data_IF_405594502592
#
_entry.id   IF_405594502592
#
_cell.length_a   1.000
_cell.length_b   1.000
_cell.length_c   1.000
_cell.angle_alpha   90.00
_cell.angle_beta   90.00
_cell.angle_gamma   90.00
#
_symmetry.space_group_name_H-M   'P 1'
#
loop_
_entity.id
_entity.type
_entity.pdbx_description
1 polymer ?
#
# COMPACT_ATOMS: atom_id res chain seq x y z
N UNK A 1 15.18 7.14 -0.67
CA UNK A 1 13.71 7.18 -0.68
C UNK A 1 13.20 7.68 0.96
N UNK A 2 12.53 8.14 1.04
CA UNK A 2 12.35 8.96 2.28
C UNK A 2 10.69 8.98 2.10
N UNK A 3 9.84 7.75 3.15
CA UNK A 3 8.65 7.14 3.34
C UNK A 3 8.63 7.92 4.97
N UNK A 4 6.96 8.06 5.32
CA UNK A 4 6.56 8.24 6.64
C UNK A 4 6.09 6.96 6.95
N UNK A 5 6.00 6.00 6.11
CA UNK A 5 5.78 4.17 6.52
C UNK A 5 5.93 3.10 6.25
N UNK A 6 6.00 2.25 7.09
CA UNK A 6 6.37 0.81 5.85
C UNK A 6 5.64 -0.33 6.13
N UNK A 7 5.59 -1.18 5.77
CA UNK A 7 4.68 -2.29 5.98
C UNK A 7 5.51 -3.67 5.80
N UNK A 8 5.43 -4.30 7.04
CA UNK A 8 6.33 -5.83 6.61
C UNK A 8 4.67 -6.90 7.20
N UNK A 9 4.86 -7.73 5.98
CA UNK A 9 3.37 -8.84 6.15
C UNK A 9 2.61 -8.14 7.22
N UNK A 10 2.13 -8.53 8.03
CA UNK A 10 0.54 -7.85 8.67
C UNK A 10 0.69 -6.91 9.56
N UNK A 11 1.88 -6.42 9.66
CA UNK A 11 2.79 -5.34 10.46
C UNK A 11 2.97 -4.43 10.29
N UNK A 12 2.68 -2.96 10.06
CA UNK A 12 2.87 -1.77 9.76
C UNK A 12 4.00 -0.86 10.60
N UNK A 13 4.51 -0.20 10.06
CA UNK A 13 5.67 0.61 11.04
C UNK A 13 5.82 2.61 10.52
N UNK A 14 4.96 3.46 11.53
CA UNK A 14 4.87 4.78 11.12
C UNK A 14 5.88 5.65 11.50
N UNK A 15 6.30 7.06 11.02
CA UNK A 15 7.06 7.70 11.76
C UNK A 15 6.51 8.66 12.19
N UNK A 16 7.23 8.72 13.63
CA UNK A 16 6.26 9.55 14.84
C UNK A 16 6.00 10.85 14.02
N UNK A 17 6.15 11.61 13.54
CA UNK A 17 5.91 12.92 12.87
C UNK A 17 4.55 12.79 11.84
N UNK A 18 4.57 11.48 11.46
CA UNK A 18 3.59 11.26 10.90
C UNK A 18 2.21 9.97 11.72
N UNK A 19 2.38 9.32 12.72
CA UNK A 19 1.33 9.05 13.10
C UNK A 19 -0.28 9.65 13.63
N UNK A 20 -0.29 10.69 13.40
CA UNK A 20 -1.14 11.44 13.06
C UNK A 20 -2.21 11.55 11.89
N UNK A 21 -1.79 11.34 10.74
CA UNK A 21 -1.62 10.97 9.11
C UNK A 21 -2.63 9.75 8.83
N UNK A 22 -3.85 9.92 9.03
CA UNK A 22 -5.02 8.72 8.57
C UNK A 22 -4.23 8.12 7.39
N UNK A 23 -4.48 8.82 6.40
CA UNK A 23 -3.74 8.75 5.27
C UNK A 23 -2.94 7.82 5.13
N UNK A 24 -2.00 8.08 5.57
CA UNK A 24 -0.41 7.00 6.10
C UNK A 24 -0.83 5.73 6.43
N UNK A 25 -1.21 6.00 7.64
CA UNK A 25 -2.31 4.74 7.97
C UNK A 25 -2.88 3.86 7.40
N UNK A 26 -3.99 4.29 6.78
CA UNK A 26 -4.59 3.64 5.01
C UNK A 26 -4.04 3.28 3.82
N UNK A 27 -2.83 4.05 3.69
CA UNK A 27 -1.96 3.24 2.95
C UNK A 27 -1.10 2.04 3.13
N UNK A 28 -0.23 2.28 4.26
CA UNK A 28 -0.08 0.91 4.98
C UNK A 28 -1.01 -0.47 4.80
N UNK A 29 -1.82 0.05 5.65
CA UNK A 29 -2.86 -0.52 5.62
C UNK A 29 -3.60 -1.55 4.44
N UNK A 30 -3.22 -0.76 3.28
CA UNK A 30 -3.23 -1.33 1.23
C UNK A 30 -2.45 -2.57 1.46
N UNK A 31 -1.26 -1.98 1.85
CA UNK A 31 0.19 -3.37 1.26
C UNK A 31 -0.03 -4.25 2.26
N UNK A 32 -0.65 -3.97 3.68
CA UNK A 32 -0.78 -5.45 4.59
C UNK A 32 -1.93 -6.64 3.59
N UNK A 33 -2.69 -5.88 2.88
CA UNK A 33 -3.67 -6.59 2.04
C UNK A 33 -3.19 -7.06 0.57
N UNK A 34 -1.84 -6.55 0.43
CA UNK A 34 -1.18 -7.23 -0.59
C UNK A 34 0.06 -7.84 -0.30
N UNK A 35 0.04 -7.67 0.54
CA UNK A 35 0.90 -9.21 1.34
C UNK A 35 0.15 -10.50 1.56
N UNK A 36 -0.95 -10.22 2.16
CA UNK A 36 -1.78 -10.96 2.13
C UNK A 36 -2.15 -11.60 0.89
N UNK A 37 -2.36 -11.46 0.07
CA UNK A 37 -2.70 -11.98 -1.23
C UNK A 37 -2.11 -12.52 -1.88
N UNK A 38 -0.79 -11.63 -2.21
CA UNK A 38 0.78 -12.45 -2.62
C UNK A 38 1.79 -13.13 -2.29
N UNK A 39 1.09 -13.36 -0.92
CA UNK A 39 1.91 -14.36 0.04
C UNK A 39 3.26 -13.09 0.59
N UNK A 40 4.44 -13.60 1.43
CA UNK A 40 5.38 -13.12 2.23
C UNK A 40 6.52 -12.88 0.51
N UNK A 41 6.82 -14.00 -0.44
CA UNK A 41 7.49 -14.09 -1.12
C UNK A 41 6.98 -13.68 -2.61
N UNK A 42 6.06 -13.94 -3.03
CA UNK A 42 5.26 -13.26 -3.96
C UNK A 42 5.23 -11.43 -3.68
N UNK A 43 5.54 -10.78 -2.18
CA UNK A 43 5.24 -9.84 -2.55
C UNK A 43 6.07 -9.18 -2.67
N UNK A 44 7.78 -9.74 -2.11
CA UNK A 44 8.55 -9.14 -2.28
C UNK A 44 9.26 -9.13 -3.44
N UNK A 45 9.61 -9.98 -4.33
CA UNK A 45 9.29 -10.43 -6.03
C UNK A 45 8.92 -9.27 -6.95
N UNK A 46 7.58 -9.19 -6.12
CA UNK A 46 7.35 -7.93 -7.12
C UNK A 46 7.33 -7.05 -6.55
N UNK A 47 7.40 -6.58 -6.01
CA UNK A 47 7.91 -5.44 -5.30
C UNK A 47 9.20 -5.25 -5.94
N UNK A 48 10.31 -5.86 -5.82
CA UNK A 48 11.53 -5.27 -5.92
C UNK A 48 11.16 -5.00 -7.34
N UNK A 49 11.02 -5.98 -8.19
CA UNK A 49 10.61 -5.97 -9.66
C UNK A 49 10.27 -4.88 -9.90
N UNK A 50 8.97 -4.76 -9.58
CA UNK A 50 8.35 -3.14 -10.25
C UNK A 50 9.17 -1.71 -9.75
N UNK A 51 9.76 -1.56 -8.37
CA UNK A 51 10.69 -0.87 -8.25
C UNK A 51 11.85 -0.56 -9.10
N UNK A 52 12.45 -1.81 -9.97
CA UNK A 52 13.49 -1.50 -10.30
C UNK A 52 13.11 -1.29 -12.01
N UNK A 53 11.83 -1.82 -12.62
CA UNK A 53 11.45 -1.22 -14.05
C UNK A 53 10.26 0.06 -14.05
N UNK A 54 9.86 0.38 -12.85
CA UNK A 54 9.01 1.69 -12.75
C UNK A 54 9.36 2.46 -12.12
N UNK A 55 10.49 2.73 -11.26
CA UNK A 55 10.71 3.41 -9.68
C UNK A 55 9.73 3.77 -9.07
N UNK A 56 10.00 4.01 -7.55
CA UNK A 56 8.88 3.80 -6.43
C UNK A 56 7.47 4.93 -6.94
N UNK A 57 7.37 5.70 -7.59
CA UNK A 57 6.07 6.52 -7.56
C UNK A 57 5.52 5.58 -8.19
N UNK A 58 6.00 5.13 -9.46
CA UNK A 58 5.37 4.02 -10.61
C UNK A 58 5.22 2.73 -10.27
N UNK A 59 5.33 2.05 -9.36
CA UNK A 59 5.44 0.60 -9.10
C UNK A 59 4.03 0.56 -8.93
N UNK A 60 3.04 -0.40 -9.76
CA UNK A 60 1.73 -0.75 -9.57
C UNK A 60 1.28 -0.98 -8.28
N UNK A 61 2.03 -1.85 -7.08
CA UNK A 61 1.81 -1.73 -6.14
C UNK A 61 1.57 -0.28 -5.36
N UNK A 62 1.99 0.48 -5.11
CA UNK A 62 2.40 2.05 -4.56
C UNK A 62 1.19 2.44 -5.09
N UNK A 63 1.27 3.10 -6.43
CA UNK A 63 -0.14 3.11 -7.31
C UNK A 63 -1.41 2.85 -6.98
N UNK A 64 -1.59 1.48 -6.57
CA UNK A 64 -2.68 1.17 -5.59
C UNK A 64 -2.91 1.57 -4.78
N UNK A 65 -2.38 1.40 -3.64
CA UNK A 65 -2.21 2.16 -2.50
C UNK A 65 -2.44 3.75 -2.42
N UNK A 66 -2.01 4.65 -3.11
CA UNK A 66 -1.90 6.09 -3.87
C UNK A 66 -3.18 5.99 -4.14
N UNK A 67 -3.65 5.26 -4.98
CA UNK A 67 -5.40 5.78 -5.42
C UNK A 67 -6.22 5.05 -4.44
N UNK A 68 -6.21 4.13 -3.59
CA UNK A 68 -7.32 4.35 -2.55
C UNK A 68 -6.81 4.60 -1.33
N UNK A 69 -6.04 5.28 -0.95
CA UNK A 69 -5.87 6.57 -0.18
C UNK A 69 -6.12 7.88 -0.40
N UNK A 70 -6.26 7.93 -1.51
CA UNK A 70 -6.85 9.25 -2.44
C UNK A 70 -8.25 9.01 -2.25
N UNK A 71 -8.73 7.87 -2.52
CA UNK A 71 -10.77 7.85 -2.44
C UNK A 71 -11.14 7.69 -1.09
N UNK A 72 -10.01 7.45 0.15
CA UNK A 72 -10.20 7.41 1.01
C UNK A 72 -10.32 9.09 1.78
N UNK A 73 -9.19 9.66 1.61
CA UNK A 73 -9.19 11.32 2.04
C UNK A 73 -10.12 12.13 1.12
N UNK A 74 -10.67 11.77 -0.07
CA UNK A 74 -11.60 12.72 -1.04
C UNK A 74 -13.19 11.89 -0.18
N UNK A 75 -13.08 11.13 0.33
CA UNK A 75 -14.44 10.67 0.94
C UNK A 75 -15.55 9.94 0.36
N UNK A 76 -14.87 9.25 -0.85
CA UNK A 76 -15.34 8.36 -1.95
C UNK A 76 -16.28 7.68 -1.16
N UNK A 77 -17.21 7.33 -2.45
CA UNK A 77 -18.20 6.33 -1.92
C UNK A 77 -17.91 4.85 -1.38
N UNK A 78 -18.29 4.37 -0.10
CA UNK A 78 -17.78 2.64 0.45
C UNK A 78 -17.30 1.94 -0.48
N UNK A 79 -16.55 1.30 -0.32
CA UNK A 79 -15.80 0.66 -1.08
C UNK A 79 -14.98 -0.87 -0.63
N UNK A 80 -15.23 -2.32 -0.72
CA UNK A 80 -14.17 -2.85 0.47
C UNK A 80 -13.33 -2.70 -0.40
N UNK A 81 -12.39 -2.36 0.11
CA UNK A 81 -10.43 -2.01 -0.21
C UNK A 81 -10.25 -3.72 -0.20
N UNK A 82 -10.33 -4.69 0.66
CA UNK A 82 -9.35 -6.11 1.01
C UNK A 82 -10.06 -6.49 -0.50
N UNK A 83 -11.31 -6.36 -1.21
CA UNK A 83 -12.45 -7.19 -2.36
C UNK A 83 -11.17 -6.48 -3.97
N UNK A 84 -11.36 -5.23 -3.63
CA UNK A 84 -10.42 -4.67 -4.87
C UNK A 84 -9.07 -5.05 -5.03
N UNK A 85 -8.44 -5.30 -3.80
CA UNK A 85 -7.24 -5.07 -3.86
C UNK A 85 -7.10 -6.82 -4.90
N UNK A 86 -7.86 -7.89 -4.21
CA UNK A 86 -7.87 -9.17 -4.64
C UNK A 86 -8.15 -9.27 -6.31
N UNK A 87 -8.89 -8.25 -6.44
CA UNK A 87 -9.18 -8.47 -8.02
C UNK A 87 -8.36 -7.14 -8.80
N UNK A 88 -7.21 -6.39 -8.58
CA UNK A 88 -6.64 -5.76 -9.13
C UNK A 88 -5.13 -5.83 -8.72
N UNK A 89 -4.69 -7.53 -8.35
CA UNK A 89 -3.48 -7.86 -7.92
C UNK A 89 -2.96 -8.67 -9.31
#
# INVERSE_FOLDING_TARGET
MDVAGITYNDTYYIKKEAANELRVHFHELVHVLQWRELAPQGFIERYIREIQYFGYNNAPLEKMAYALDGHYQSKGRHLSVEQFVRENL
#
